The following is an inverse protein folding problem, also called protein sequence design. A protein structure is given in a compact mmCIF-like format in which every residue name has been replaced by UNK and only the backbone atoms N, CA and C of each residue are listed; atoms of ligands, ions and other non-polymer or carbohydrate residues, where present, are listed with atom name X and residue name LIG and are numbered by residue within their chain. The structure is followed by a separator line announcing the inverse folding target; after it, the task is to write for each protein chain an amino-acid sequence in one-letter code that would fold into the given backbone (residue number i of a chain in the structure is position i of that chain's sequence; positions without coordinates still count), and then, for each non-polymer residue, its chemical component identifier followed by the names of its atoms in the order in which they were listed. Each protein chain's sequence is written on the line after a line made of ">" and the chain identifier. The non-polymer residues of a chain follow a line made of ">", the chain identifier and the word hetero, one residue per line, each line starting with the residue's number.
data_IF_650289286423
#
_entry.id   IF_650289286423
#
_cell.length_a   1.000
_cell.length_b   1.000
_cell.length_c   1.000
_cell.angle_alpha   90.00
_cell.angle_beta   90.00
_cell.angle_gamma   90.00
#
_symmetry.space_group_name_H-M   'P 1'
#
loop_
_entity.id
_entity.type
_entity.pdbx_description
1 polymer ?
#
# COMPACT_ATOMS: atom_id res chain seq x y z
N UNK A 1 4.49 -24.89 0.57
CA UNK A 1 4.86 -23.57 0.31
C UNK A 1 3.50 -23.21 -0.84
N UNK A 2 3.75 -23.85 -1.78
CA UNK A 2 2.51 -23.86 -2.90
C UNK A 2 1.10 -24.42 -2.43
N UNK A 3 1.58 -25.78 -1.68
CA UNK A 3 -0.20 -25.95 -1.59
C UNK A 3 -0.45 -24.99 -0.13
N UNK A 4 0.04 -24.30 -0.27
CA UNK A 4 -0.83 -23.26 1.25
C UNK A 4 -1.42 -21.89 0.17
N UNK A 5 -0.72 -21.92 -0.81
CA UNK A 5 -1.04 -20.69 -1.74
C UNK A 5 -2.13 -21.08 -2.60
N UNK A 6 -2.58 -22.15 -3.27
CA UNK A 6 -3.36 -22.77 -3.67
C UNK A 6 -4.64 -23.02 -2.66
N UNK A 7 -4.96 -22.47 -1.55
CA UNK A 7 -5.97 -22.56 -0.66
C UNK A 7 -6.08 -21.10 0.03
N UNK A 8 -5.52 -19.98 -0.34
CA UNK A 8 -5.13 -18.86 -0.12
C UNK A 8 -6.47 -18.57 -1.39
N UNK A 9 -5.98 -19.06 -2.55
CA UNK A 9 -6.52 -18.41 -3.92
C UNK A 9 -8.19 -19.03 -3.82
N UNK A 10 -8.22 -20.55 -3.60
CA UNK A 10 -9.35 -20.66 -3.93
C UNK A 10 -10.28 -20.10 -2.45
N UNK A 11 -9.92 -19.76 -1.42
CA UNK A 11 -10.80 -19.10 -0.30
C UNK A 11 -11.03 -17.77 -0.79
N UNK A 12 -10.12 -16.78 -1.64
CA UNK A 12 -10.32 -15.60 -1.96
C UNK A 12 -11.32 -15.46 -3.00
N UNK A 13 -11.41 -16.74 -4.11
CA UNK A 13 -12.38 -16.44 -5.09
C UNK A 13 -13.68 -17.64 -4.63
N UNK A 14 -13.60 -17.79 -3.49
CA UNK A 14 -15.27 -18.54 -2.86
C UNK A 14 -15.41 -17.02 -2.08
N UNK A 15 -14.64 -16.65 -0.79
CA UNK A 15 -15.09 -15.49 0.22
C UNK A 15 -15.19 -14.33 -0.29
N UNK A 16 -15.06 -14.00 -1.13
CA UNK A 16 -14.81 -12.57 -1.62
C UNK A 16 -16.34 -11.95 -2.16
N UNK A 17 -16.74 -13.04 -3.01
CA UNK A 17 -18.09 -12.76 -3.94
C UNK A 17 -19.08 -13.03 -3.21
N UNK A 18 -19.39 -14.02 -1.68
CA UNK A 18 -19.77 -14.28 -0.85
C UNK A 18 -20.22 -13.12 0.09
N UNK A 19 -19.67 -12.88 0.30
CA UNK A 19 -19.32 -11.50 1.24
C UNK A 19 -20.10 -9.88 0.54
N UNK A 20 -19.97 -10.21 -0.98
CA UNK A 20 -20.60 -8.92 -1.92
C UNK A 20 -21.79 -9.34 -1.31
N UNK A 21 -22.19 -10.66 -2.25
CA UNK A 21 -23.71 -11.32 -2.30
C UNK A 21 -24.40 -11.23 -0.92
N UNK A 22 -23.74 -12.09 0.10
CA UNK A 22 -24.98 -12.50 0.61
C UNK A 22 -24.61 -11.85 2.28
N UNK A 23 -23.90 -10.95 2.34
CA UNK A 23 -23.29 -10.56 3.67
C UNK A 23 -23.54 -8.83 3.30
N UNK A 24 -23.73 -8.73 2.21
CA UNK A 24 -23.87 -6.99 1.70
C UNK A 24 -23.00 -6.20 2.11
N UNK A 25 -21.59 -6.66 1.56
CA UNK A 25 -20.45 -5.52 1.78
C UNK A 25 -20.13 -5.07 0.18
N UNK A 26 -20.18 -3.99 0.31
CA UNK A 26 -20.06 -2.86 -0.45
C UNK A 26 -18.63 -2.85 -1.16
N UNK A 27 -17.21 -2.90 -0.35
CA UNK A 27 -15.98 -2.43 -0.54
C UNK A 27 -15.35 -3.63 0.26
N UNK A 28 -14.33 -4.51 -0.21
CA UNK A 28 -13.45 -5.64 0.56
C UNK A 28 -12.06 -4.97 0.15
N UNK A 29 -11.31 -4.96 1.54
CA UNK A 29 -9.92 -4.49 1.35
C UNK A 29 -9.41 -6.15 1.83
N UNK A 30 -8.22 -7.06 1.32
CA UNK A 30 -7.67 -7.59 1.22
C UNK A 30 -6.21 -7.14 1.62
N UNK A 31 -5.61 -7.25 2.90
CA UNK A 31 -4.46 -6.87 3.58
C UNK A 31 -3.53 -8.02 3.47
N UNK A 32 -2.54 -7.93 2.97
CA UNK A 32 -1.70 -8.96 2.42
C UNK A 32 -0.39 -8.69 3.40
N UNK A 33 0.34 -9.83 4.12
CA UNK A 33 1.31 -9.83 4.85
C UNK A 33 2.66 -10.82 3.77
N UNK A 34 3.42 -10.09 3.10
CA UNK A 34 4.39 -11.17 2.06
C UNK A 34 5.15 -10.00 1.69
N UNK A 35 6.29 -10.47 0.73
CA UNK A 35 7.29 -9.92 0.09
C UNK A 35 8.53 -10.97 0.67
N UNK A 36 9.49 -9.79 0.68
CA UNK A 36 10.99 -9.91 1.01
C UNK A 36 11.07 -8.53 1.91
N UNK A 37 11.65 -9.08 3.14
CA UNK A 37 12.26 -7.75 4.15
C UNK A 37 13.33 -6.91 3.44
N UNK A 38 13.28 -5.42 3.43
CA UNK A 38 14.39 -4.44 3.01
C UNK A 38 14.59 -4.25 1.29
N UNK A 39 13.71 -4.95 0.68
CA UNK A 39 13.83 -4.42 -0.87
C UNK A 39 12.60 -3.97 -0.92
N UNK A 40 13.65 -3.08 -2.09
CA UNK A 40 12.80 -1.25 -2.64
C UNK A 40 11.81 -1.73 -3.44
N UNK A 41 11.82 -2.63 -4.14
CA UNK A 41 10.86 -3.35 -5.22
C UNK A 41 10.08 -4.43 -4.50
N UNK A 42 8.89 -4.49 -5.25
CA UNK A 42 7.79 -5.82 -5.17
C UNK A 42 8.47 -6.32 -6.09
N UNK A 43 7.75 -7.97 -5.96
CA UNK A 43 8.42 -8.79 -6.56
C UNK A 43 7.23 -9.34 -7.37
N UNK A 44 7.43 -10.13 -8.95
CA UNK A 44 6.52 -9.75 -9.80
C UNK A 44 5.57 -11.69 -9.49
N UNK A 45 6.73 -12.64 -8.97
CA UNK A 45 6.56 -14.06 -8.43
C UNK A 45 5.33 -14.06 -7.35
N UNK A 46 5.43 -13.29 -6.26
CA UNK A 46 4.70 -14.05 -5.14
C UNK A 46 3.76 -12.38 -4.89
N UNK A 47 4.59 -11.45 -5.02
CA UNK A 47 3.07 -9.94 -4.86
C UNK A 47 2.70 -9.36 -5.59
N UNK A 48 2.65 -9.56 -6.73
CA UNK A 48 2.35 -9.08 -7.97
C UNK A 48 1.38 -10.17 -7.82
N UNK A 49 1.77 -11.57 -7.94
CA UNK A 49 0.51 -13.03 -8.26
C UNK A 49 -0.86 -12.75 -7.17
N UNK A 50 -0.48 -12.29 -6.27
CA UNK A 50 -1.41 -12.53 -5.49
C UNK A 50 -2.59 -11.39 -5.17
N UNK A 51 -1.61 -9.88 -5.38
CA UNK A 51 -2.50 -8.82 -5.47
C UNK A 51 -3.52 -8.75 -6.60
N UNK A 52 -3.07 -9.26 -7.36
CA UNK A 52 -3.82 -9.51 -9.02
C UNK A 52 -5.11 -10.39 -9.01
N UNK A 53 -4.50 -11.45 -7.90
CA UNK A 53 -5.25 -12.68 -7.58
C UNK A 53 -7.23 -11.95 -6.34
N UNK A 54 -6.41 -11.82 -5.89
CA UNK A 54 -7.50 -10.57 -5.02
C UNK A 54 -8.42 -9.91 -5.87
N UNK A 55 -7.47 -9.29 -6.48
CA UNK A 55 -8.69 -8.01 -7.35
C UNK A 55 -9.40 -9.19 -8.49
N UNK A 56 -9.05 -9.80 -9.14
CA UNK A 56 -9.67 -10.82 -9.90
C UNK A 56 -10.48 -11.52 -9.35
N UNK A 57 -10.36 -12.24 -7.61
CA UNK A 57 -11.78 -12.22 -6.82
C UNK A 57 -12.69 -11.57 -6.66
N UNK A 58 -12.22 -10.40 -7.09
CA UNK A 58 -13.35 -9.12 -6.44
C UNK A 58 -12.75 -8.33 -5.68
N UNK A 59 -11.91 -8.32 -4.71
CA UNK A 59 -11.27 -7.26 -4.14
C UNK A 59 -11.47 -6.04 -4.80
N UNK A 60 -11.28 -4.82 -3.79
CA UNK A 60 -11.32 -3.30 -4.23
C UNK A 60 -10.13 -2.70 -4.13
N UNK A 61 -9.37 -3.13 -2.94
CA UNK A 61 -8.17 -2.57 -2.24
C UNK A 61 -7.21 -3.62 -2.02
N UNK A 62 -5.97 -3.54 -1.85
CA UNK A 62 -4.84 -4.61 -1.47
C UNK A 62 -4.06 -3.78 -1.08
N UNK A 63 -3.38 -4.23 0.18
CA UNK A 63 -2.62 -3.26 0.93
C UNK A 63 -1.73 -4.28 1.64
N UNK A 64 -0.49 -4.15 1.02
CA UNK A 64 0.52 -5.04 1.04
C UNK A 64 1.37 -4.27 2.64
N UNK A 65 1.84 -5.29 3.33
CA UNK A 65 3.09 -5.13 4.36
C UNK A 65 3.99 -6.57 4.56
N UNK A 66 4.95 -5.98 4.90
CA UNK A 66 6.33 -7.32 5.54
C UNK A 66 7.05 -6.18 5.17
N UNK A 67 7.55 -5.94 4.14
CA UNK A 67 9.17 -5.36 3.45
C UNK A 67 9.35 -4.52 4.37
N UNK A 68 9.11 -3.93 5.47
CA UNK A 68 9.22 -2.91 6.19
C UNK A 68 10.24 -1.40 5.76
N UNK A 69 10.01 -1.49 4.71
CA UNK A 69 9.63 -0.51 3.43
C UNK A 69 9.39 -0.11 2.72
N UNK A 70 8.55 1.16 2.07
CA UNK A 70 7.86 1.45 0.79
C UNK A 70 8.08 0.64 -0.37
N UNK A 71 7.33 0.49 -0.85
CA UNK A 71 7.03 0.01 -2.34
C UNK A 71 5.76 0.68 -3.13
N UNK A 72 5.75 0.21 -4.29
CA UNK A 72 5.49 1.04 -5.34
C UNK A 72 3.84 0.71 -4.99
N UNK A 73 3.12 1.53 -5.90
CA UNK A 73 1.71 1.53 -6.04
C UNK A 73 1.10 0.88 -7.30
N UNK A 74 0.55 -0.04 -7.94
CA UNK A 74 -0.31 -0.41 -8.85
C UNK A 74 -1.72 -0.06 -9.06
N UNK A 75 -2.32 0.00 -10.40
CA UNK A 75 -3.50 0.08 -10.68
C UNK A 75 -3.80 -0.73 -11.22
N UNK A 76 -4.40 -1.90 -10.97
CA UNK A 76 -4.36 -3.38 -11.73
C UNK A 76 -6.21 -3.48 -11.75
N UNK A 77 -7.13 -3.40 -13.13
CA UNK A 77 -8.55 -3.59 -13.30
C UNK A 77 -9.05 -2.71 -12.85
N UNK A 78 -8.72 -1.17 -12.79
CA UNK A 78 -9.16 0.12 -11.92
C UNK A 78 -8.76 0.00 -10.36
N UNK A 79 -8.65 -0.93 -9.41
CA UNK A 79 -8.30 -1.04 -8.15
C UNK A 79 -6.44 -0.55 -7.77
N UNK A 80 -6.74 0.03 -6.93
CA UNK A 80 -5.60 0.64 -5.99
C UNK A 80 -4.86 -0.91 -5.97
N UNK A 81 -3.71 -0.75 -5.55
CA UNK A 81 -2.77 -1.78 -5.07
C UNK A 81 -1.63 -1.64 -4.44
N UNK A 82 -1.26 -1.17 -2.92
CA UNK A 82 -0.38 -0.90 -2.19
C UNK A 82 0.75 -2.34 -2.24
N UNK A 83 2.06 -2.03 -2.67
CA UNK A 83 2.76 -3.33 -2.20
C UNK A 83 2.96 -3.88 -1.04
N UNK A 84 3.50 -2.34 -0.59
CA UNK A 84 4.01 -2.57 0.94
C UNK A 84 3.77 -0.64 1.39
N UNK A 85 3.49 -0.77 2.47
CA UNK A 85 3.21 0.46 3.30
C UNK A 85 4.35 1.08 4.11
N UNK A 86 5.53 0.17 4.09
CA UNK A 86 6.39 -0.18 4.88
C UNK A 86 6.23 -0.15 6.36
N UNK A 87 6.70 0.77 7.57
CA UNK A 87 6.66 1.06 8.98
C UNK A 87 6.10 2.38 9.35
N UNK A 88 5.41 2.58 10.36
CA UNK A 88 4.32 3.98 10.64
C UNK A 88 4.82 3.89 12.17
N UNK A 89 4.60 3.45 12.60
CA UNK A 89 5.05 2.77 14.16
C UNK A 89 5.63 1.82 14.12
N UNK A 90 6.86 1.11 14.40
CA UNK A 90 7.95 0.11 14.76
C UNK A 90 8.59 0.54 15.56
N UNK A 91 8.76 -0.53 16.35
CA UNK A 91 10.00 -0.66 17.28
C UNK A 91 11.11 -1.38 16.98
N UNK A 92 11.28 -2.05 15.62
CA UNK A 92 12.43 -2.23 15.73
C UNK A 92 12.58 -3.62 16.67
N UNK A 93 13.01 -4.78 15.59
CA UNK A 93 13.49 -6.31 16.15
C UNK A 93 14.67 -6.01 17.45
N UNK A 94 14.73 -6.48 18.41
CA UNK A 94 15.53 -6.18 19.74
C UNK A 94 16.44 -7.14 19.27
N UNK A 95 17.37 -7.45 18.00
CA UNK A 95 18.45 -8.07 18.04
C UNK A 95 19.35 -7.38 19.05
N UNK A 96 20.12 -8.50 20.13
CA UNK A 96 21.06 -7.88 20.52
C UNK A 96 22.25 -7.49 20.22
N UNK A 97 22.50 -7.45 18.52
CA UNK A 97 23.65 -7.05 17.68
C UNK A 97 22.89 -5.23 16.92
N UNK A 98 21.66 -5.40 17.64
CA UNK A 98 21.30 -4.03 16.72
C UNK A 98 21.33 -2.97 18.08
N UNK A 99 22.10 -2.72 19.36
CA UNK A 99 22.09 -1.84 20.00
C UNK A 99 22.57 -0.41 19.27
N UNK A 100 23.07 -0.62 18.19
CA UNK A 100 22.95 1.19 17.55
C UNK A 100 21.90 1.11 17.13
N UNK A 101 20.99 1.69 18.29
CA UNK A 101 20.19 2.38 17.77
C UNK A 101 20.22 3.57 17.04
N UNK A 102 20.99 3.30 16.34
CA UNK A 102 21.10 4.13 14.96
C UNK A 102 19.36 4.32 14.23
N UNK A 103 18.37 5.35 15.15
CA UNK A 103 17.39 6.02 14.13
C UNK A 103 18.08 6.34 12.45
N UNK A 104 18.03 5.62 12.45
CA UNK A 104 17.65 5.51 10.51
C UNK A 104 16.60 6.36 9.88
N UNK A 105 16.24 7.73 9.80
CA UNK A 105 15.08 8.27 9.76
C UNK A 105 14.41 7.57 8.66
N UNK A 106 13.27 6.57 8.82
CA UNK A 106 12.86 5.47 7.43
C UNK A 106 11.82 6.23 6.81
N UNK A 107 11.91 6.42 5.71
CA UNK A 107 10.65 7.32 4.16
C UNK A 107 9.66 6.47 4.66
N UNK A 108 8.63 6.51 5.07
CA UNK A 108 7.07 5.90 5.10
C UNK A 108 5.99 7.00 4.24
N UNK A 109 4.74 6.40 4.66
CA UNK A 109 3.70 7.55 4.36
C UNK A 109 2.53 7.00 4.71
N UNK A 110 1.83 8.22 4.92
CA UNK A 110 0.43 8.25 5.04
C UNK A 110 -0.78 7.99 3.95
N UNK A 111 -1.38 6.90 3.47
CA UNK A 111 -2.15 7.32 2.07
C UNK A 111 -4.00 7.20 2.93
N UNK A 112 -4.08 8.33 2.33
CA UNK A 112 -5.49 8.87 2.18
C UNK A 112 -6.29 8.17 1.27
N UNK A 113 -7.32 7.40 1.19
CA UNK A 113 -8.16 6.75 -0.10
C UNK A 113 -9.47 7.42 0.15
N UNK A 114 -10.04 7.95 -0.83
CA UNK A 114 -11.52 8.50 -1.13
C UNK A 114 -12.28 7.68 -2.22
N UNK A 115 -13.09 7.39 -1.14
CA UNK A 115 -14.02 6.29 -2.44
C UNK A 115 -15.13 7.00 -2.81
N UNK A 116 -15.34 7.35 -4.32
CA UNK A 116 -16.47 7.59 -4.48
C UNK A 116 -17.49 6.78 -5.80
N UNK A 117 -18.99 6.98 -4.91
CA UNK A 117 -19.75 6.14 -5.63
C UNK A 117 -20.83 7.09 -6.17
N UNK A 118 -21.60 6.12 -7.05
CA UNK A 118 -22.69 6.96 -7.73
C UNK A 118 -23.42 5.44 -8.02
N UNK A 119 -24.78 5.55 -7.41
CA UNK A 119 -26.07 4.49 -7.08
C UNK A 119 -25.15 3.66 -7.24
N UNK A 120 -24.86 3.35 -5.85
CA UNK A 120 -24.16 2.27 -5.29
C UNK A 120 -22.81 1.61 -6.12
N UNK A 121 -22.13 2.08 -6.69
CA UNK A 121 -21.12 1.51 -7.68
C UNK A 121 -20.21 2.29 -7.52
N UNK A 122 -18.76 2.01 -7.16
CA UNK A 122 -17.42 2.77 -7.23
C UNK A 122 -17.19 3.53 -8.56
N UNK A 123 -16.83 4.52 -8.43
CA UNK A 123 -16.91 5.05 -10.21
C UNK A 123 -15.28 6.01 -10.08
N UNK A 124 -14.57 6.32 -8.66
CA UNK A 124 -13.29 7.15 -8.99
C UNK A 124 -12.98 6.89 -7.19
N UNK A 125 -11.95 6.81 -7.30
CA UNK A 125 -10.91 6.66 -6.54
C UNK A 125 -9.62 8.09 -6.32
N UNK A 126 -9.84 8.59 -5.01
CA UNK A 126 -8.89 9.85 -5.24
C UNK A 126 -7.88 9.30 -3.98
N UNK A 127 -6.74 9.22 -4.13
CA UNK A 127 -5.43 8.89 -3.56
C UNK A 127 -4.64 10.00 -2.97
N UNK A 128 -4.29 9.81 -1.44
CA UNK A 128 -3.70 11.56 -1.48
C UNK A 128 -2.65 10.49 -0.92
N UNK A 129 -1.35 10.66 -1.10
CA UNK A 129 0.11 10.57 -0.73
C UNK A 129 0.37 11.94 0.31
N UNK A 130 0.99 11.53 1.95
CA UNK A 130 1.33 12.20 2.46
C UNK A 130 2.59 11.71 3.10
N UNK A 131 3.81 12.06 2.53
CA UNK A 131 5.18 11.91 2.74
C UNK A 131 5.58 11.84 4.31
N UNK A 132 6.01 11.02 4.94
CA UNK A 132 6.13 11.00 6.46
C UNK A 132 7.56 10.39 6.80
N UNK A 133 8.29 10.84 7.98
CA UNK A 133 9.25 9.31 8.69
C UNK A 133 8.71 8.57 10.08
N UNK A 134 9.57 7.26 10.13
CA UNK A 134 8.82 6.71 10.54
C UNK A 134 9.11 6.90 12.43
N UNK A 135 9.77 8.55 12.24
CA UNK A 135 10.34 9.17 13.36
C UNK A 135 11.43 10.67 12.76
N UNK A 136 11.21 11.44 13.91
CA UNK A 136 10.92 12.84 13.70
C UNK A 136 12.65 13.08 14.16
N UNK A 137 13.08 12.23 15.12
CA UNK A 137 14.46 12.42 15.80
C UNK A 137 15.70 11.79 14.88
N UNK A 138 16.84 12.11 14.63
CA UNK A 138 17.75 11.98 13.64
C UNK A 138 18.82 10.68 14.56
N UNK A 139 18.47 10.94 15.66
CA UNK A 139 19.52 9.74 16.59
C UNK A 139 19.04 8.72 17.46
N UNK A 140 17.52 8.50 17.66
CA UNK A 140 16.83 7.77 18.01
C UNK A 140 15.26 7.39 17.55
N UNK A 141 14.96 6.36 17.25
CA UNK A 141 13.66 6.10 17.36
C UNK A 141 12.64 6.47 18.31
N UNK A 142 11.94 7.16 18.29
CA UNK A 142 11.12 7.88 19.38
C UNK A 142 9.41 7.38 19.26
N UNK A 143 9.70 6.74 18.07
CA UNK A 143 8.11 5.68 17.55
C UNK A 143 7.05 6.80 17.19
N UNK A 144 6.94 7.98 16.60
CA UNK A 144 6.93 9.23 16.47
C UNK A 144 6.43 9.86 15.44
N UNK A 145 5.95 8.89 14.04
CA UNK A 145 5.86 9.51 12.51
C UNK A 145 5.56 10.74 12.34
N UNK A 146 6.46 11.71 11.79
CA UNK A 146 6.21 12.76 11.34
C UNK A 146 6.02 12.94 10.14
N UNK A 147 5.01 14.12 9.29
CA UNK A 147 4.94 14.84 8.28
C UNK A 147 6.46 15.30 8.08
N UNK A 148 6.78 15.20 6.85
CA UNK A 148 7.79 15.82 6.22
C UNK A 148 7.84 16.45 5.06
N UNK A 149 8.40 17.76 4.57
CA UNK A 149 8.43 18.86 3.43
C UNK A 149 9.75 18.39 2.78
N UNK A 150 9.72 19.52 1.77
CA UNK A 150 10.55 19.76 1.06
C UNK A 150 11.61 18.56 0.58
N UNK A 151 12.90 18.26 0.33
CA UNK A 151 13.91 17.33 0.39
C UNK A 151 13.46 16.23 0.65
N UNK A 152 12.81 15.88 2.11
CA UNK A 152 12.09 14.44 2.37
C UNK A 152 11.22 14.06 2.06
N UNK A 153 10.19 15.06 1.84
CA UNK A 153 9.28 14.32 0.90
C UNK A 153 9.35 14.04 -0.38
N UNK A 154 10.26 14.50 -0.77
CA UNK A 154 10.59 14.71 -2.27
C UNK A 154 11.00 12.71 -2.53
N UNK A 155 12.07 12.71 -1.35
CA UNK A 155 12.69 11.49 -1.02
C UNK A 155 11.75 10.21 -1.37
N UNK A 156 10.46 10.33 -0.24
CA UNK A 156 9.56 9.81 -0.54
C UNK A 156 8.64 9.73 -1.51
N UNK A 157 8.27 10.49 -2.23
CA UNK A 157 8.04 9.93 -3.50
C UNK A 157 9.14 9.67 -4.81
N UNK A 158 10.08 9.70 -4.67
CA UNK A 158 10.73 8.88 -5.33
C UNK A 158 11.39 7.93 -5.13
N UNK A 159 11.25 7.22 -3.82
CA UNK A 159 10.85 5.93 -3.38
C UNK A 159 9.64 5.16 -4.49
N UNK A 160 8.67 5.58 -3.86
CA UNK A 160 7.36 5.39 -4.63
C UNK A 160 7.44 5.46 -6.26
N UNK A 161 7.29 6.28 -6.62
CA UNK A 161 7.53 6.33 -8.14
C UNK A 161 9.26 5.35 -8.62
N UNK A 162 9.89 4.93 -8.02
CA UNK A 162 10.64 4.19 -8.73
C UNK A 162 10.02 2.48 -9.12
N UNK A 163 9.63 2.59 -7.92
CA UNK A 163 8.72 0.99 -8.08
C UNK A 163 6.50 1.21 -8.32
N UNK A 164 6.44 2.80 -8.74
CA UNK A 164 5.18 2.72 -9.41
C UNK A 164 5.08 2.69 -11.05
N UNK A 165 4.14 2.07 -11.59
CA UNK A 165 3.83 1.85 -13.03
C UNK A 165 3.47 3.34 -13.84
N UNK A 166 2.80 4.17 -12.95
CA UNK A 166 2.49 5.01 -13.66
C UNK A 166 2.97 6.29 -12.74
N UNK A 167 2.72 7.85 -13.65
CA UNK A 167 3.91 9.28 -12.97
C UNK A 167 2.56 9.47 -12.00
N UNK A 168 3.30 9.20 -10.92
CA UNK A 168 2.40 10.21 -9.46
C UNK A 168 2.84 11.32 -9.92
N UNK A 169 1.94 11.89 -9.75
CA UNK A 169 1.59 13.71 -9.11
C UNK A 169 2.64 14.09 -7.82
N UNK A 170 3.11 15.47 -8.24
CA UNK A 170 4.13 15.71 -6.78
C UNK A 170 3.46 16.22 -6.48
N UNK A 171 3.89 16.14 -4.93
CA UNK A 171 3.81 16.28 -3.47
C UNK A 171 3.67 17.93 -3.47
N UNK A 172 2.97 18.54 -3.12
CA UNK A 172 2.03 19.82 -2.64
C UNK A 172 2.03 19.76 -1.02
N UNK A 173 2.87 21.29 -1.01
CA UNK A 173 2.86 21.35 0.74
C UNK A 173 1.52 21.50 1.28
N UNK A 174 1.43 20.60 2.26
CA UNK A 174 -0.39 21.05 2.58
C UNK A 174 -1.51 19.68 2.26
N UNK A 175 -1.43 19.92 0.87
CA UNK A 175 -2.70 18.93 0.41
C UNK A 175 -1.69 17.52 -0.07
N UNK A 176 -0.38 17.47 0.03
CA UNK A 176 0.02 15.70 -0.35
C UNK A 176 0.35 15.95 -1.73
N UNK A 177 0.52 14.73 -2.02
CA UNK A 177 0.65 13.89 -3.76
C UNK A 177 -1.18 13.60 -4.60
N UNK A 178 -1.88 13.66 -4.78
CA UNK A 178 -2.99 13.75 -5.27
C UNK A 178 -3.11 12.96 -6.22
N UNK A 179 -3.77 11.67 -6.16
CA UNK A 179 -4.34 11.04 -7.70
C UNK A 179 -5.50 10.84 -7.83
N UNK A 180 -5.88 10.70 -8.92
CA UNK A 180 -7.49 10.85 -9.23
C UNK A 180 -7.14 9.52 -9.98
N UNK A 181 -7.70 8.46 -9.83
CA UNK A 181 -8.41 7.30 -10.69
C UNK A 181 -9.71 7.13 -10.69
N UNK A 182 -10.56 7.48 -12.19
CA UNK A 182 -11.40 7.15 -12.90
C UNK A 182 -11.53 5.67 -13.45
N UNK A 183 -12.60 5.35 -13.01
CA UNK A 183 -12.80 3.74 -13.18
C UNK A 183 -13.62 4.35 -14.67
N UNK A 184 -13.33 3.52 -15.70
CA UNK A 184 -13.99 3.84 -17.16
C UNK A 184 -15.43 2.73 -16.96
N UNK A 185 -16.40 3.09 -16.40
CA UNK A 185 -17.43 2.43 -16.23
C UNK A 185 -17.44 1.25 -17.51
N UNK A 186 -16.97 -0.13 -17.31
CA UNK A 186 -17.14 -0.84 -18.44
C UNK A 186 -18.95 -1.32 -18.76
N UNK A 187 -19.28 -0.56 -20.22
CA UNK A 187 -20.32 -0.30 -20.78
C UNK A 187 -20.37 -1.77 -21.22
N UNK A 188 -20.96 -2.71 -20.58
CA UNK A 188 -21.46 -3.95 -20.92
C UNK A 188 -21.99 -3.59 -21.77
#
# INVERSE_FOLDING_TARGET
>A
RRYYMEKYYQWLEKEIPRMKAEDGVDFVIVCLHHGEEYQDKHNDKDQTRFAHHAIDSGADLVVGTHPHVLQGIEVYKNRLIFYSLGNFVFGGNKSPQSDKKTAKQIPTALMSVELQFDQNQLYSTRLTIHPYYETGDEQINNYQPVPVTGDKAQRVMDILQSDTPFTLKPFIEGEGAVQDIIYANDQH
#
